data_IF_838163630381
#
_entry.id   IF_838163630381
#
_cell.length_a   1.000
_cell.length_b   1.000
_cell.length_c   1.000
_cell.angle_alpha   90.00
_cell.angle_beta   90.00
_cell.angle_gamma   90.00
#
_symmetry.space_group_name_H-M   'P 1'
#
loop_
_entity.id
_entity.type
_entity.pdbx_description
1 polymer ?
#
# COMPACT_ATOMS: atom_id res chain seq x y z
N UNK A 1 81.73 44.94 64.84
CA UNK A 1 81.85 44.67 66.24
C UNK A 1 80.98 43.47 66.88
N UNK A 2 81.07 42.21 67.72
CA UNK A 2 80.37 41.58 67.90
C UNK A 2 78.63 40.86 67.72
N UNK A 3 78.62 39.52 67.30
CA UNK A 3 77.09 38.74 67.72
C UNK A 3 76.68 39.15 69.48
N UNK A 4 75.70 38.68 69.71
CA UNK A 4 75.62 36.81 69.72
C UNK A 4 73.69 36.80 69.43
N UNK A 5 73.15 35.84 68.44
CA UNK A 5 73.50 34.45 69.12
C UNK A 5 72.23 34.53 70.14
N UNK A 6 70.91 33.17 69.72
CA UNK A 6 70.39 32.65 70.58
C UNK A 6 69.02 32.33 70.25
N UNK A 7 69.02 31.09 69.51
CA UNK A 7 68.53 29.96 70.23
C UNK A 7 67.19 29.79 70.44
N UNK A 8 66.87 28.46 69.74
CA UNK A 8 65.50 27.33 70.25
C UNK A 8 64.26 27.86 70.16
N UNK A 9 63.22 26.72 69.46
CA UNK A 9 62.83 26.00 70.05
C UNK A 9 61.47 25.48 68.66
N UNK A 10 61.37 24.51 68.04
CA UNK A 10 60.17 23.25 68.25
C UNK A 10 59.27 23.11 68.21
N UNK A 11 58.31 23.28 67.33
CA UNK A 11 57.00 22.33 67.46
C UNK A 11 57.01 21.75 66.37
N UNK A 12 56.44 20.60 65.85
CA UNK A 12 56.14 20.46 64.16
C UNK A 12 54.28 19.81 64.98
N UNK A 13 53.72 20.32 64.01
CA UNK A 13 51.90 20.34 63.98
C UNK A 13 51.94 19.73 62.24
N UNK A 14 51.63 18.50 62.06
CA UNK A 14 51.57 18.00 60.99
C UNK A 14 50.27 18.19 60.51
N UNK A 15 49.69 19.21 59.51
CA UNK A 15 48.31 19.21 59.42
C UNK A 15 47.96 18.62 58.08
N UNK A 16 47.26 17.30 58.56
CA UNK A 16 46.84 16.21 57.40
C UNK A 16 45.76 17.00 56.33
N UNK A 17 45.93 17.51 55.35
CA UNK A 17 44.74 17.96 54.66
C UNK A 17 44.26 16.71 53.93
N UNK A 18 43.46 16.22 54.35
CA UNK A 18 42.68 15.52 53.65
C UNK A 18 41.72 15.80 52.55
N UNK A 19 41.86 15.76 51.30
CA UNK A 19 41.44 16.52 50.10
C UNK A 19 40.57 15.15 49.65
N UNK A 20 39.69 15.68 49.88
CA UNK A 20 38.28 14.86 49.59
C UNK A 20 37.84 15.02 48.06
N UNK A 21 38.24 13.89 47.53
CA UNK A 21 37.47 14.05 46.16
C UNK A 21 36.51 13.22 46.20
N UNK A 22 35.36 14.41 46.19
CA UNK A 22 34.34 14.51 45.64
C UNK A 22 34.08 13.94 44.25
N UNK A 23 34.27 12.49 43.81
CA UNK A 23 33.62 11.88 42.28
C UNK A 23 32.47 12.31 42.47
N UNK A 24 31.77 13.79 41.88
CA UNK A 24 30.26 14.13 41.10
C UNK A 24 30.36 13.13 40.14
N UNK A 25 29.29 11.61 40.47
CA UNK A 25 29.22 11.06 39.41
C UNK A 25 28.25 11.77 38.63
N UNK A 26 28.45 12.51 37.42
CA UNK A 26 27.96 12.98 36.54
C UNK A 26 26.24 11.84 35.83
N UNK A 27 25.13 11.72 36.43
CA UNK A 27 24.32 11.03 35.82
C UNK A 27 24.08 12.12 34.84
N UNK A 28 24.72 11.65 33.47
CA UNK A 28 24.34 11.80 31.90
C UNK A 28 22.72 11.67 32.10
N UNK A 29 21.77 12.56 32.53
CA UNK A 29 19.95 12.25 32.19
C UNK A 29 20.18 11.96 30.69
N UNK A 30 19.94 10.91 30.34
CA UNK A 30 19.33 9.99 28.67
C UNK A 30 18.30 11.38 28.48
N UNK A 31 18.55 12.20 27.62
CA UNK A 31 17.36 12.93 26.41
C UNK A 31 16.66 12.51 26.88
N UNK A 32 15.39 12.89 27.48
CA UNK A 32 13.65 12.36 27.38
C UNK A 32 13.48 11.63 25.77
N UNK A 33 13.48 10.41 25.66
CA UNK A 33 12.69 10.20 24.62
C UNK A 33 11.47 10.83 24.25
N UNK A 34 11.37 12.08 23.48
CA UNK A 34 10.43 12.83 23.43
C UNK A 34 9.19 11.61 23.38
N UNK A 35 8.11 12.43 24.45
CA UNK A 35 7.31 11.16 24.45
C UNK A 35 5.97 11.43 22.84
N UNK A 36 6.36 10.53 22.16
CA UNK A 36 5.79 10.37 20.65
C UNK A 36 4.26 10.64 21.02
N UNK A 37 3.66 11.45 20.43
CA UNK A 37 2.03 11.45 21.11
C UNK A 37 1.26 10.62 19.96
N UNK A 38 0.51 9.46 20.68
CA UNK A 38 0.00 8.78 19.82
C UNK A 38 -1.21 9.17 19.42
N UNK A 39 -1.43 9.47 18.03
CA UNK A 39 -1.99 9.82 17.44
C UNK A 39 -3.55 9.47 16.68
N UNK A 40 -3.17 8.23 16.93
CA UNK A 40 -4.38 6.99 16.70
C UNK A 40 -5.51 6.55 17.34
N UNK A 41 -6.50 6.63 17.03
CA UNK A 41 -7.82 6.44 17.49
C UNK A 41 -7.95 5.07 17.94
N UNK A 42 -7.78 4.91 19.31
CA UNK A 42 -8.08 3.58 20.10
C UNK A 42 -9.33 3.10 20.39
N UNK A 43 -10.47 3.89 19.99
CA UNK A 43 -12.01 3.34 20.33
C UNK A 43 -13.14 2.92 18.80
N UNK A 44 -11.92 3.36 17.75
CA UNK A 44 -12.37 2.88 16.33
C UNK A 44 -11.40 2.86 15.30
N UNK A 45 -11.28 1.80 13.92
CA UNK A 45 -10.94 1.55 12.98
C UNK A 45 -10.75 3.20 11.99
N UNK A 46 -10.37 4.31 12.26
CA UNK A 46 -10.75 5.63 11.29
C UNK A 46 -9.80 5.32 10.10
N UNK A 47 -10.38 4.90 9.14
CA UNK A 47 -10.20 4.54 7.64
C UNK A 47 -10.88 5.70 6.40
N UNK A 48 -9.07 5.64 5.65
CA UNK A 48 -9.16 6.99 4.81
C UNK A 48 -9.46 6.36 2.95
N UNK A 49 -11.31 6.23 3.08
CA UNK A 49 -11.27 5.87 1.61
C UNK A 49 -12.42 6.46 0.88
N UNK A 50 -12.27 5.96 -0.46
CA UNK A 50 -13.21 6.91 -1.18
C UNK A 50 -14.73 5.86 -1.97
N UNK A 51 -15.72 7.27 -1.54
CA UNK A 51 -16.94 7.05 -1.63
C UNK A 51 -17.27 6.06 -2.80
N UNK A 52 -16.75 5.93 -3.88
CA UNK A 52 -17.07 5.41 -5.31
C UNK A 52 -16.30 4.75 -6.00
N UNK A 53 -15.26 4.00 -5.83
CA UNK A 53 -14.08 3.66 -6.27
C UNK A 53 -14.18 1.54 -6.39
N UNK A 54 -15.23 1.41 -6.72
CA UNK A 54 -15.36 -0.69 -6.83
C UNK A 54 -14.41 -0.28 -7.83
N UNK A 55 -13.94 -1.91 -7.28
CA UNK A 55 -14.11 -2.90 -6.43
C UNK A 55 -13.24 -2.65 -5.02
N UNK A 56 -12.92 -1.67 -4.72
CA UNK A 56 -11.79 -1.07 -3.21
C UNK A 56 -12.95 -0.95 -2.54
N UNK A 57 -13.68 0.64 -2.67
CA UNK A 57 -14.37 0.70 -1.70
C UNK A 57 -15.42 1.64 -2.29
N UNK A 58 -16.34 1.90 -1.32
CA UNK A 58 -17.51 2.58 -1.33
C UNK A 58 -18.48 2.97 -1.00
N UNK A 59 -19.06 4.01 -0.16
CA UNK A 59 -19.55 4.35 0.99
C UNK A 59 -20.73 3.58 1.73
N UNK A 60 -21.28 2.42 0.21
CA UNK A 60 -22.15 1.56 0.77
C UNK A 60 -21.54 0.38 1.94
N UNK A 61 -20.11 0.14 2.08
CA UNK A 61 -19.48 -0.86 2.50
C UNK A 61 -19.29 -2.23 1.49
N UNK A 62 -19.15 -1.84 0.35
CA UNK A 62 -19.39 -3.09 -0.52
C UNK A 62 -18.25 -3.41 -1.37
N UNK A 63 -17.03 -2.87 -1.21
CA UNK A 63 -15.73 -2.84 -1.97
C UNK A 63 -15.02 -4.15 -1.15
N UNK A 64 -14.15 -4.16 -1.37
CA UNK A 64 -13.24 -5.17 -0.87
C UNK A 64 -12.10 -4.60 0.32
N UNK A 65 -11.89 -3.38 0.12
CA UNK A 65 -11.29 -2.89 1.43
C UNK A 65 -11.84 -2.49 2.51
N UNK A 66 -13.36 -2.07 2.24
CA UNK A 66 -14.00 -2.35 3.10
C UNK A 66 -14.14 -3.50 3.49
N UNK A 67 -14.61 -4.74 3.39
CA UNK A 67 -14.76 -5.86 3.93
C UNK A 67 -13.17 -6.38 4.80
N UNK A 68 -12.22 -5.69 4.17
CA UNK A 68 -10.75 -6.30 4.66
C UNK A 68 -10.94 -4.84 6.55
N UNK A 69 -11.24 -3.81 5.89
CA UNK A 69 -11.39 -2.83 6.94
C UNK A 69 -12.24 -3.81 8.26
N UNK A 70 -13.27 -4.13 7.89
CA UNK A 70 -14.41 -4.97 8.71
C UNK A 70 -13.59 -6.31 9.47
N UNK A 71 -12.84 -6.57 9.20
CA UNK A 71 -11.88 -7.84 9.70
C UNK A 71 -10.54 -7.58 10.09
N UNK A 72 -10.04 -6.08 10.21
CA UNK A 72 -9.47 -5.24 10.63
C UNK A 72 -9.80 -4.70 12.48
N UNK A 73 -10.89 -4.45 12.00
CA UNK A 73 -11.65 -3.81 13.25
C UNK A 73 -12.30 -4.85 13.98
N UNK A 74 -12.97 -5.82 13.72
CA UNK A 74 -13.15 -7.06 14.50
C UNK A 74 -11.86 -7.87 15.42
N UNK A 75 -11.18 -7.84 14.67
CA UNK A 75 -9.40 -8.56 15.57
C UNK A 75 -9.33 -7.20 16.50
N UNK A 76 -9.29 -5.85 16.64
CA UNK A 76 -8.99 -4.72 17.12
C UNK A 76 -10.08 -4.93 18.20
N UNK A 77 -11.55 -5.48 18.01
CA UNK A 77 -12.43 -5.01 18.67
C UNK A 77 -13.09 -3.50 18.95
N UNK A 78 -13.71 -2.54 17.74
CA UNK A 78 -13.58 -1.62 17.43
C UNK A 78 -14.81 -1.60 16.43
N UNK A 79 -15.25 -0.32 16.13
CA UNK A 79 -15.84 0.39 15.22
C UNK A 79 -14.97 0.48 14.14
N UNK A 80 -15.08 0.34 12.66
CA UNK A 80 -14.91 0.97 11.64
C UNK A 80 -15.52 2.63 11.52
N UNK A 81 -15.08 3.48 11.58
CA UNK A 81 -15.28 5.06 10.53
C UNK A 81 -14.40 5.08 9.49
N UNK A 82 -15.34 5.86 8.47
CA UNK A 82 -14.54 6.53 7.62
C UNK A 82 -14.69 7.91 7.17
N UNK A 83 -13.49 8.19 6.58
CA UNK A 83 -12.95 9.81 6.02
C UNK A 83 -13.23 9.24 4.55
N UNK A 84 -14.10 9.66 4.04
CA UNK A 84 -14.81 9.91 2.99
C UNK A 84 -13.87 11.01 2.15
N UNK A 85 -13.56 10.75 0.95
CA UNK A 85 -12.40 11.50 0.31
C UNK A 85 -12.29 10.73 -1.13
N UNK A 86 -12.68 11.50 -2.42
CA UNK A 86 -11.77 11.27 -3.46
C UNK A 86 -10.43 10.66 -3.64
N UNK A 87 -9.92 9.53 -4.02
CA UNK A 87 -8.77 9.06 -4.43
C UNK A 87 -8.22 9.31 -5.42
N UNK A 88 -7.83 11.09 -6.02
CA UNK A 88 -6.90 11.58 -6.72
C UNK A 88 -5.69 12.22 -6.12
N UNK A 89 -5.40 13.19 -6.78
CA UNK A 89 -4.42 13.71 -5.98
C UNK A 89 -4.54 14.97 -4.93
N UNK A 90 -4.24 14.59 -4.22
CA UNK A 90 -3.96 15.55 -2.87
C UNK A 90 -4.59 14.64 -1.36
N UNK A 91 -5.23 13.30 -1.85
CA UNK A 91 -5.98 12.58 -1.28
C UNK A 91 -5.05 12.13 0.34
N UNK A 92 -3.87 11.71 0.66
CA UNK A 92 -3.65 11.20 1.56
C UNK A 92 -2.89 12.98 2.70
N UNK A 93 -2.79 13.88 1.76
CA UNK A 93 -2.75 15.24 2.28
C UNK A 93 -4.02 15.47 2.64
N UNK A 94 -5.68 15.47 2.44
CA UNK A 94 -6.67 15.65 2.85
C UNK A 94 -7.16 15.35 3.96
N UNK A 95 -6.05 13.23 3.87
CA UNK A 95 -7.04 13.09 4.66
C UNK A 95 -6.14 12.07 5.79
N UNK A 96 -5.06 11.63 5.45
CA UNK A 96 -4.46 10.49 6.89
C UNK A 96 -3.15 11.87 6.74
N UNK A 97 -2.82 12.71 6.03
CA UNK A 97 -1.85 13.72 6.59
C UNK A 97 -2.27 14.44 7.84
N UNK A 98 -3.30 14.59 7.29
CA UNK A 98 -4.50 15.78 8.06
C UNK A 98 -5.03 15.29 9.19
N UNK A 99 -4.53 13.96 9.46
CA UNK A 99 -5.22 13.40 10.65
C UNK A 99 -6.68 13.12 11.20
N UNK A 100 -7.41 13.04 9.75
CA UNK A 100 -8.74 12.60 10.02
C UNK A 100 -9.01 11.21 9.96
N UNK A 101 -8.15 10.39 9.45
CA UNK A 101 -8.03 8.83 9.54
C UNK A 101 -6.55 8.37 10.17
N UNK A 102 -6.55 7.37 9.86
CA UNK A 102 -5.22 6.50 10.64
C UNK A 102 -5.09 5.54 9.94
N UNK A 103 -5.50 4.79 9.10
CA UNK A 103 -5.07 4.05 7.71
C UNK A 103 -5.81 4.09 6.21
N UNK A 104 -4.81 4.20 4.91
CA UNK A 104 -5.60 3.86 4.38
C UNK A 104 -5.36 2.18 3.58
N UNK A 105 -6.45 1.57 3.17
CA UNK A 105 -6.68 0.19 3.19
C UNK A 105 -5.44 -0.16 1.79
N UNK A 106 -5.38 0.84 0.56
CA UNK A 106 -4.73 -0.16 -0.70
C UNK A 106 -3.94 0.89 -1.32
N UNK A 107 -2.29 0.51 -1.19
CA UNK A 107 -1.52 1.90 -1.13
C UNK A 107 -0.26 0.91 -1.88
N UNK A 108 0.28 1.48 -2.83
CA UNK A 108 1.39 0.31 -3.67
C UNK A 108 3.07 0.51 -2.07
N UNK A 109 3.21 -0.31 -2.25
CA UNK A 109 4.60 -0.57 -1.53
C UNK A 109 5.58 0.45 -2.24
N UNK A 110 6.19 1.14 -1.33
CA UNK A 110 7.43 1.65 -1.70
C UNK A 110 7.27 3.26 -1.68
N UNK A 111 5.74 3.66 -1.71
CA UNK A 111 5.66 5.10 -1.69
C UNK A 111 5.54 6.26 -0.92
N UNK A 112 6.31 7.34 -0.77
CA UNK A 112 7.49 7.57 0.26
C UNK A 112 5.78 8.23 1.15
N UNK A 113 4.72 8.98 0.02
CA UNK A 113 3.67 9.23 1.38
C UNK A 113 3.21 9.02 2.27
N UNK A 114 3.08 7.93 2.75
CA UNK A 114 2.82 7.18 3.95
C UNK A 114 3.84 5.78 4.23
N UNK A 115 4.16 6.02 5.51
CA UNK A 115 4.77 4.51 5.95
C UNK A 115 4.14 3.55 5.72
N UNK A 116 4.49 2.33 4.77
CA UNK A 116 3.79 1.34 4.25
C UNK A 116 4.07 0.15 5.45
N UNK A 117 2.73 -0.40 5.20
CA UNK A 117 3.16 -1.86 6.43
C UNK A 117 3.69 -3.35 5.71
N UNK A 118 3.62 -4.45 6.20
CA UNK A 118 4.02 -5.40 5.42
C UNK A 118 2.61 -5.66 3.78
N UNK A 119 3.23 -6.03 2.97
CA UNK A 119 2.20 -6.44 2.00
C UNK A 119 1.01 -7.42 2.27
N UNK A 120 0.08 -7.18 2.25
CA UNK A 120 -1.37 -7.85 2.21
C UNK A 120 -1.94 -8.43 1.15
N UNK A 121 -1.27 -8.09 0.20
CA UNK A 121 -1.37 -8.96 -0.86
C UNK A 121 -0.74 -8.45 -1.98
N UNK A 122 -0.39 -9.03 -3.17
CA UNK A 122 0.41 -9.06 -4.43
C UNK A 122 -0.54 -9.25 -5.58
N UNK A 123 -0.81 -8.38 -6.68
CA UNK A 123 -1.42 -8.49 -7.99
C UNK A 123 -0.78 -7.68 -9.36
N UNK A 124 -0.86 -7.78 -10.31
CA UNK A 124 -0.74 -7.72 -11.26
C UNK A 124 -1.76 -6.61 -12.35
N UNK A 125 -1.22 -6.36 -13.51
CA UNK A 125 -2.48 -5.97 -14.70
C UNK A 125 -2.80 -6.97 -15.45
N UNK A 126 -3.78 -6.93 -16.35
CA UNK A 126 -4.29 -8.31 -16.53
C UNK A 126 -4.89 -7.96 -18.13
N UNK A 127 -4.67 -8.47 -19.18
CA UNK A 127 -5.75 -8.51 -19.89
C UNK A 127 -6.54 -9.01 -19.92
N UNK A 128 -8.05 -8.97 -20.62
CA UNK A 128 -9.36 -8.95 -20.58
C UNK A 128 -9.34 -8.75 -21.95
N UNK A 129 -10.42 -9.97 -22.71
CA UNK A 129 -10.81 -10.16 -23.67
C UNK A 129 -12.08 -11.49 -23.91
N UNK A 130 -13.04 -11.79 -24.85
CA UNK A 130 -14.14 -12.36 -25.36
C UNK A 130 -13.19 -13.87 -25.93
N UNK A 131 -13.94 -14.32 -25.19
CA UNK A 131 -14.02 -16.27 -25.93
C UNK A 131 -13.99 -15.77 -26.98
N UNK A 132 -13.12 -16.53 -27.65
CA UNK A 132 -13.02 -16.61 -29.22
C UNK A 132 -12.89 -15.51 -30.21
N UNK A 133 -12.29 -14.30 -29.11
CA UNK A 133 -11.32 -13.47 -30.17
C UNK A 133 -9.99 -13.73 -30.41
N UNK A 134 -9.68 -14.89 -30.59
CA UNK A 134 -8.34 -15.17 -31.39
C UNK A 134 -7.20 -15.38 -30.45
N UNK A 135 -7.44 -14.44 -29.02
CA UNK A 135 -6.37 -14.17 -28.33
C UNK A 135 -6.33 -15.72 -27.33
N UNK A 136 -6.71 -16.64 -27.32
CA UNK A 136 -6.56 -18.01 -26.38
C UNK A 136 -5.22 -18.70 -26.11
N UNK A 137 -4.60 -18.64 -25.10
CA UNK A 137 -3.30 -18.46 -24.64
C UNK A 137 -2.64 -17.41 -24.57
N UNK A 138 -2.78 -16.91 -25.27
CA UNK A 138 -2.38 -14.97 -24.84
C UNK A 138 -1.72 -14.53 -23.78
N UNK A 139 -0.43 -14.46 -22.67
CA UNK A 139 -0.19 -14.21 -21.51
C UNK A 139 1.15 -13.38 -21.38
N UNK A 140 1.63 -12.92 -22.41
CA UNK A 140 2.00 -11.57 -22.63
C UNK A 140 2.04 -10.35 -23.46
N UNK A 141 1.77 -9.08 -23.75
CA UNK A 141 1.79 -7.97 -24.14
C UNK A 141 2.35 -8.18 -25.62
N UNK A 142 3.82 -8.65 -25.52
CA UNK A 142 4.55 -8.99 -27.12
C UNK A 142 3.95 -9.85 -27.36
N UNK A 143 2.93 -11.08 -27.36
CA UNK A 143 2.11 -12.07 -28.45
C UNK A 143 2.21 -11.36 -29.49
N UNK A 144 2.48 -12.15 -30.79
CA UNK A 144 1.97 -11.48 -32.11
C UNK A 144 0.61 -11.46 -32.68
N UNK A 145 -0.13 -12.01 -31.53
CA UNK A 145 -2.04 -12.21 -31.79
C UNK A 145 -2.43 -10.63 -31.30
N UNK A 146 -1.73 -10.16 -30.56
CA UNK A 146 -2.16 -8.40 -30.21
C UNK A 146 -1.95 -7.78 -31.46
N UNK A 147 -1.16 -7.93 -32.37
CA UNK A 147 -0.80 -7.12 -33.37
C UNK A 147 -1.90 -6.82 -34.22
N UNK A 148 -2.21 -5.52 -34.52
CA UNK A 148 -3.23 -5.05 -34.92
C UNK A 148 -4.91 -5.49 -34.56
N UNK A 149 -4.89 -5.79 -33.21
CA UNK A 149 -6.00 -5.58 -32.53
C UNK A 149 -6.33 -3.99 -31.16
N UNK A 150 -7.44 -3.93 -31.33
CA UNK A 150 -7.99 -2.74 -30.78
C UNK A 150 -7.84 -3.08 -29.10
N UNK A 151 -6.76 -2.54 -28.65
CA UNK A 151 -6.62 -2.71 -27.02
C UNK A 151 -6.91 -1.65 -26.31
N UNK A 152 -7.88 -1.47 -25.17
CA UNK A 152 -8.09 -0.59 -24.25
C UNK A 152 -6.77 -0.38 -23.18
N UNK A 153 -6.60 0.93 -23.08
CA UNK A 153 -5.59 0.58 -22.12
C UNK A 153 -5.88 2.22 -21.22
N UNK A 154 -5.66 2.12 -19.72
CA UNK A 154 -5.74 3.51 -19.08
C UNK A 154 -4.50 4.29 -19.25
N UNK A 155 -4.44 5.58 -19.97
CA UNK A 155 -3.65 6.78 -20.15
C UNK A 155 -2.73 6.57 -18.89
N UNK A 156 -1.46 7.25 -19.42
CA UNK A 156 -0.60 6.98 -17.96
C UNK A 156 -0.10 5.86 -17.10
N UNK A 157 -0.54 4.82 -17.46
CA UNK A 157 -0.21 3.48 -16.30
C UNK A 157 0.64 2.97 -17.02
N UNK A 158 1.48 1.81 -16.31
CA UNK A 158 2.60 1.00 -16.75
C UNK A 158 2.57 0.23 -17.88
N UNK A 159 1.20 -0.51 -18.11
CA UNK A 159 0.60 -1.45 -19.69
C UNK A 159 0.88 -0.45 -20.65
N UNK A 160 0.29 0.78 -20.37
CA UNK A 160 0.51 1.60 -21.96
C UNK A 160 1.89 2.21 -22.09
N UNK A 161 2.73 2.28 -21.45
CA UNK A 161 4.59 2.27 -21.95
C UNK A 161 4.99 1.04 -22.29
N UNK A 162 4.33 0.17 -21.83
CA UNK A 162 4.51 -1.43 -22.39
C UNK A 162 4.04 -1.20 -24.02
N UNK A 163 2.87 -1.18 -23.90
CA UNK A 163 2.02 -1.15 -24.86
C UNK A 163 2.58 -0.28 -26.46
N UNK A 164 3.37 0.91 -25.66
CA UNK A 164 4.27 1.92 -26.58
C UNK A 164 5.21 1.30 -27.60
N UNK A 165 5.89 0.44 -26.12
CA UNK A 165 7.27 0.00 -26.79
C UNK A 165 7.42 -1.16 -27.36
N UNK A 166 6.11 -1.86 -27.90
CA UNK A 166 5.68 -2.88 -28.57
C UNK A 166 5.02 -2.64 -29.92
N UNK A 167 4.94 -1.58 -30.02
CA UNK A 167 3.85 -0.65 -30.95
C UNK A 167 2.45 -0.59 -31.53
N UNK A 168 1.98 -1.33 -29.72
CA UNK A 168 0.40 -1.77 -30.27
C UNK A 168 -0.25 -0.24 -29.63
N UNK A 169 0.30 0.91 -29.25
CA UNK A 169 -0.26 1.77 -28.82
C UNK A 169 -1.12 2.42 -29.85
N UNK A 170 -0.93 2.03 -31.14
CA UNK A 170 -1.51 3.09 -32.41
C UNK A 170 -2.57 3.01 -32.55
N UNK A 171 -3.38 1.76 -32.47
CA UNK A 171 -5.01 1.14 -32.36
C UNK A 171 -5.46 1.03 -31.29
N UNK A 172 -4.67 1.36 -29.87
CA UNK A 172 -4.84 1.69 -28.37
C UNK A 172 -6.22 2.93 -28.51
N UNK A 173 -7.34 1.82 -27.88
CA UNK A 173 -8.05 3.06 -27.48
C UNK A 173 -8.01 3.55 -25.97
N UNK A 174 -7.18 4.82 -26.16
CA UNK A 174 -6.78 5.25 -24.44
C UNK A 174 -8.32 5.41 -23.22
N UNK A 175 -8.47 5.02 -22.24
CA UNK A 175 -9.28 5.49 -20.84
C UNK A 175 -8.78 6.24 -20.68
N UNK A 176 -9.24 7.74 -19.70
CA UNK A 176 -8.80 8.17 -19.00
C UNK A 176 -8.27 7.65 -17.57
N UNK A 177 -7.19 8.03 -17.27
CA UNK A 177 -6.78 8.02 -15.66
C UNK A 177 -7.33 8.31 -14.83
N UNK A 178 -7.91 9.86 -14.76
CA UNK A 178 -8.18 10.62 -13.65
C UNK A 178 -9.48 10.96 -13.95
N UNK A 179 -10.87 10.47 -13.32
CA UNK A 179 -12.16 11.11 -13.83
C UNK A 179 -12.95 11.04 -12.03
N UNK A 180 -14.40 11.97 -12.21
CA UNK A 180 -14.72 11.94 -11.01
C UNK A 180 -15.58 10.45 -11.04
N UNK A 181 -15.24 9.95 -10.11
CA UNK A 181 -15.39 7.96 -10.16
C UNK A 181 -17.12 8.04 -9.33
N UNK A 182 -17.87 8.81 -9.22
CA UNK A 182 -19.24 9.34 -9.14
C UNK A 182 -19.98 9.21 -10.39
N UNK A 183 -19.12 9.17 -11.21
CA UNK A 183 -20.06 9.37 -12.98
C UNK A 183 -19.50 8.52 -13.80
N UNK A 184 -18.08 8.16 -13.16
CA UNK A 184 -17.28 7.34 -14.55
C UNK A 184 -16.49 6.44 -13.78
N UNK A 185 -16.45 5.22 -14.87
CA UNK A 185 -15.62 4.34 -14.44
C UNK A 185 -14.95 3.91 -15.55
N UNK A 186 -13.60 4.34 -16.24
CA UNK A 186 -13.07 4.25 -17.07
C UNK A 186 -12.70 2.14 -17.05
N UNK A 187 -12.53 1.61 -16.04
CA UNK A 187 -12.58 0.12 -16.04
C UNK A 187 -13.48 -0.29 -16.40
N UNK A 188 -14.76 -0.06 -15.79
CA UNK A 188 -15.81 -0.51 -16.23
C UNK A 188 -16.64 -0.65 -17.53
N UNK A 189 -16.29 1.19 -18.04
CA UNK A 189 -16.17 1.37 -19.65
C UNK A 189 -15.38 0.31 -20.72
N UNK A 190 -13.83 -0.17 -19.86
CA UNK A 190 -13.30 -0.60 -20.99
C UNK A 190 -13.68 -2.14 -20.87
N UNK A 191 -14.26 -2.74 -19.72
CA UNK A 191 -15.13 -3.85 -19.96
C UNK A 191 -16.64 -3.86 -20.87
N UNK A 192 -16.92 -2.91 -20.44
CA UNK A 192 -18.53 -3.09 -21.18
C UNK A 192 -17.97 -3.02 -22.73
N UNK A 193 -17.16 -1.70 -23.25
CA UNK A 193 -16.32 -1.83 -24.68
C UNK A 193 -15.57 -3.26 -25.58
N UNK A 194 -15.58 -3.84 -24.49
CA UNK A 194 -14.80 -5.48 -24.72
C UNK A 194 -15.85 -6.39 -25.24
N UNK A 195 -17.14 -5.95 -24.29
CA UNK A 195 -18.09 -7.01 -24.29
C UNK A 195 -19.40 -6.77 -25.24
N UNK A 196 -19.42 -5.24 -25.80
CA UNK A 196 -19.76 -5.03 -27.19
C UNK A 196 -18.86 -5.14 -28.85
N UNK A 197 -17.65 -5.20 -28.24
CA UNK A 197 -16.89 -5.91 -29.60
C UNK A 197 -16.32 -4.20 -29.88
N UNK A 198 -17.05 -3.32 -29.27
CA UNK A 198 -15.93 -1.95 -29.83
C UNK A 198 -14.53 -1.89 -29.54
N UNK A 199 -13.58 -2.71 -28.92
CA UNK A 199 -12.50 -3.41 -28.82
C UNK A 199 -12.31 -4.62 -28.41
N UNK A 200 -11.11 -5.18 -29.17
CA UNK A 200 -10.90 -6.78 -29.20
C UNK A 200 -10.67 -6.82 -27.54
N UNK A 201 -9.57 -6.30 -26.84
CA UNK A 201 -9.18 -6.88 -25.35
C UNK A 201 -8.88 -5.44 -24.36
N UNK A 202 -9.19 -5.46 -23.62
CA UNK A 202 -8.39 -4.30 -22.51
C UNK A 202 -7.38 -4.62 -21.79
N UNK A 203 -6.29 -3.65 -21.20
CA UNK A 203 -5.12 -4.23 -20.01
C UNK A 203 -5.68 -3.57 -19.01
N UNK A 204 -6.14 -3.95 -17.90
CA UNK A 204 -6.86 -3.38 -16.62
C UNK A 204 -5.61 -3.80 -15.42
N UNK A 205 -6.02 -3.17 -14.46
CA UNK A 205 -5.22 -3.56 -12.69
C UNK A 205 -5.95 -4.62 -12.49
N UNK A 206 -5.64 -5.78 -11.91
CA UNK A 206 -6.26 -6.65 -12.03
C UNK A 206 -7.22 -7.19 -11.27
N UNK A 207 -7.19 -6.61 -10.24
CA UNK A 207 -8.18 -6.36 -9.35
C UNK A 207 -9.14 -5.76 -9.31
N UNK A 208 -9.34 -5.02 -10.87
CA UNK A 208 -10.51 -4.06 -11.66
C UNK A 208 -11.02 -5.10 -12.89
N UNK A 209 -9.53 -5.85 -12.88
CA UNK A 209 -10.07 -6.77 -14.31
C UNK A 209 -11.05 -8.13 -14.07
N UNK A 210 -10.48 -8.44 -12.77
CA UNK A 210 -11.15 -9.29 -11.78
C UNK A 210 -12.77 -9.25 -12.44
N UNK A 211 -12.73 -8.34 -11.14
CA UNK A 211 -14.05 -7.76 -10.83
C UNK A 211 -15.16 -7.88 -11.69
N UNK A 212 -14.79 -6.40 -12.68
CA UNK A 212 -15.92 -6.21 -13.45
C UNK A 212 -16.05 -7.28 -14.68
N UNK A 213 -14.77 -7.68 -14.84
CA UNK A 213 -15.35 -9.17 -15.55
C UNK A 213 -16.39 -10.16 -15.42
N UNK A 214 -16.14 -10.25 -13.59
CA UNK A 214 -17.75 -11.37 -13.21
C UNK A 214 -18.84 -10.81 -13.03
N UNK A 215 -19.04 -9.42 -13.19
CA UNK A 215 -20.17 -8.71 -12.97
C UNK A 215 -21.27 -8.44 -14.13
N UNK A 216 -21.13 -9.40 -15.00
CA UNK A 216 -22.04 -9.21 -16.15
C UNK A 216 -22.33 -10.52 -17.16
N UNK A 217 -22.18 -11.58 -16.06
CA UNK A 217 -22.77 -12.81 -17.12
C UNK A 217 -22.36 -13.69 -17.59
N UNK A 218 -21.38 -12.63 -18.76
CA UNK A 218 -20.74 -12.82 -20.18
C UNK A 218 -18.80 -13.60 -19.24
N UNK A 219 -18.88 -14.50 -19.87
CA UNK A 219 -17.53 -15.25 -19.40
C UNK A 219 -16.65 -14.93 -19.88
N UNK A 220 -16.08 -13.58 -19.72
CA UNK A 220 -14.61 -12.85 -19.86
C UNK A 220 -13.89 -13.65 -19.36
N UNK A 221 -12.21 -13.91 -20.23
CA UNK A 221 -11.07 -14.25 -19.77
C UNK A 221 -10.14 -12.95 -19.48
N UNK A 222 -9.52 -13.35 -18.22
CA UNK A 222 -8.58 -12.07 -17.25
C UNK A 222 -7.50 -13.26 -17.01
N UNK A 223 -6.47 -12.66 -17.55
CA UNK A 223 -5.32 -13.14 -17.95
C UNK A 223 -4.15 -12.01 -17.37
N UNK A 224 -3.84 -12.82 -16.25
CA UNK A 224 -2.65 -11.83 -15.07
C UNK A 224 -1.55 -12.19 -16.29
N UNK A 225 -0.49 -10.56 -16.30
CA UNK A 225 0.24 -10.54 -16.99
C UNK A 225 1.64 -10.56 -16.10
N UNK A 226 2.13 -11.85 -15.72
CA UNK A 226 2.97 -12.30 -14.69
C UNK A 226 4.43 -12.88 -16.13
N UNK A 227 4.14 -12.98 -17.39
CA UNK A 227 5.31 -13.06 -18.36
C UNK A 227 5.88 -11.91 -19.07
N UNK A 228 5.59 -10.66 -18.72
CA UNK A 228 6.26 -9.80 -19.14
C UNK A 228 7.92 -9.63 -19.24
N UNK A 229 8.42 -9.06 -20.56
CA UNK A 229 9.92 -9.48 -20.90
C UNK A 229 10.70 -8.27 -19.26
N UNK A 230 11.88 -8.05 -19.01
CA UNK A 230 12.51 -7.91 -18.60
C UNK A 230 12.64 -6.02 -18.39
N UNK A 231 11.82 -5.47 -17.09
CA UNK A 231 12.30 -4.10 -17.35
C UNK A 231 10.42 -3.52 -17.39
N UNK A 232 9.45 -4.09 -17.23
CA UNK A 232 7.95 -3.66 -17.29
C UNK A 232 7.39 -3.82 -15.78
N UNK A 233 7.38 -3.43 -15.12
CA UNK A 233 7.20 -3.43 -13.81
C UNK A 233 5.13 -3.72 -13.76
N UNK A 234 4.90 -4.64 -13.82
CA UNK A 234 3.14 -4.45 -13.90
C UNK A 234 2.38 -5.59 -12.79
N UNK A 235 3.15 -6.10 -12.21
CA UNK A 235 2.82 -6.90 -10.60
C UNK A 235 3.69 -5.69 -9.28
N UNK A 236 2.87 -5.40 -8.24
CA UNK A 236 2.63 -4.57 -7.30
C UNK A 236 2.53 -5.48 -6.00
N UNK A 237 2.92 -4.79 -5.19
CA UNK A 237 2.73 -5.52 -3.72
C UNK A 237 1.98 -4.25 -3.03
N UNK A 238 0.64 -4.69 -2.53
CA UNK A 238 -0.17 -3.77 -1.61
C UNK A 238 0.07 -3.94 -0.29
N UNK A 239 -0.17 -2.78 0.34
CA UNK A 239 -0.38 -2.57 1.56
C UNK A 239 -0.81 -1.38 2.47
N UNK A 240 -1.08 -1.36 3.82
CA UNK A 240 -2.04 -0.59 4.46
C UNK A 240 -0.75 0.74 4.39
N UNK A 241 -1.19 1.88 4.45
CA UNK A 241 -0.46 3.27 4.46
C UNK A 241 -1.02 3.85 5.64
N UNK A 242 0.36 3.85 6.79
CA UNK A 242 -0.05 4.68 8.07
C UNK A 242 0.63 6.32 8.23
N UNK A 243 0.68 7.52 9.00
CA UNK A 243 1.41 8.33 8.73
C UNK A 243 2.89 7.71 9.16
N UNK A 244 3.91 8.26 8.74
CA UNK A 244 5.20 9.05 9.05
C UNK A 244 5.13 8.66 10.68
N UNK A 245 5.80 7.78 11.28
CA UNK A 245 6.57 8.59 12.60
C UNK A 245 5.20 7.09 13.25
N UNK A 246 4.42 6.39 12.86
CA UNK A 246 3.72 5.61 13.70
C UNK A 246 4.14 4.05 13.82
N UNK A 247 5.55 3.95 13.58
CA UNK A 247 6.02 2.41 13.84
C UNK A 247 5.01 1.54 14.87
N UNK A 248 4.79 1.78 15.97
CA UNK A 248 3.96 1.29 16.17
C UNK A 248 2.97 0.57 15.97
N UNK A 249 1.77 1.95 15.54
CA UNK A 249 0.71 0.97 14.59
C UNK A 249 0.97 0.39 13.09
N UNK A 250 1.64 0.74 12.92
CA UNK A 250 2.20 0.17 11.70
C UNK A 250 2.82 -1.54 11.79
N UNK A 251 3.35 -1.62 13.43
CA UNK A 251 3.58 -2.98 13.97
C UNK A 251 2.84 -3.78 14.48
N UNK A 252 1.37 -3.27 15.04
CA UNK A 252 0.36 -3.78 15.24
C UNK A 252 -0.38 -4.03 14.03
N UNK A 253 -0.62 -3.07 13.07
CA UNK A 253 -1.17 -3.50 11.55
C UNK A 253 -0.57 -5.44 11.06
N UNK A 254 0.94 -4.99 10.86
CA UNK A 254 1.30 -5.81 10.42
C UNK A 254 1.64 -6.89 11.03
N UNK A 255 1.21 -7.71 12.17
CA UNK A 255 0.93 -8.62 13.00
C UNK A 255 -0.41 -9.22 12.88
N UNK A 256 -1.43 -8.36 12.33
CA UNK A 256 -2.85 -8.88 12.51
C UNK A 256 -3.22 -8.88 10.98
N UNK A 257 -2.12 -8.18 10.34
CA UNK A 257 -2.41 -9.00 8.69
C UNK A 257 -1.76 -10.78 8.41
N UNK A 258 -0.49 -10.61 9.35
CA UNK A 258 0.07 -12.45 9.69
C UNK A 258 -1.12 -13.17 10.09
N UNK A 259 -1.82 -12.63 10.87
CA UNK A 259 -2.94 -13.51 11.88
C UNK A 259 -4.03 -13.65 10.66
N UNK A 260 -4.17 -12.75 9.62
CA UNK A 260 -5.57 -12.47 9.38
C UNK A 260 -5.47 -12.87 7.61
N UNK A 261 -4.49 -13.51 7.57
CA UNK A 261 -4.06 -13.31 5.92
C UNK A 261 -5.14 -14.12 5.23
N UNK A 262 -4.92 -15.19 5.59
CA UNK A 262 -6.55 -16.37 5.40
C UNK A 262 -7.59 -15.83 4.68
N UNK A 263 -8.08 -14.97 5.72
CA UNK A 263 -9.57 -14.21 5.34
C UNK A 263 -9.30 -13.10 4.74
N UNK A 264 -7.95 -12.22 4.70
CA UNK A 264 -8.09 -11.64 3.51
C UNK A 264 -7.90 -12.20 2.29
N UNK A 265 -7.48 -13.17 1.83
CA UNK A 265 -7.07 -13.86 0.59
C UNK A 265 -8.80 -14.06 0.37
N UNK A 266 -9.32 -14.75 1.22
CA UNK A 266 -10.86 -15.39 1.06
C UNK A 266 -11.47 -14.08 0.11
N UNK A 267 -11.74 -12.51 1.10
CA UNK A 267 -12.25 -11.58 0.35
C UNK A 267 -11.70 -11.08 -0.38
N UNK A 268 -10.42 -11.23 -1.14
CA UNK A 268 -9.56 -10.94 -2.59
C UNK A 268 -10.51 -11.71 -3.82
N UNK A 269 -10.31 -12.81 -3.30
CA UNK A 269 -10.76 -14.01 -4.51
C UNK A 269 -11.85 -14.16 -4.49
N UNK A 270 -13.21 -13.50 -3.60
CA UNK A 270 -14.01 -13.69 -3.98
C UNK A 270 -14.82 -12.41 -4.65
N UNK A 271 -13.20 -11.55 -4.90
CA UNK A 271 -14.13 -9.97 -5.74
C UNK A 271 -13.08 -10.50 -6.92
N UNK A 272 -12.60 -11.75 -7.29
CA UNK A 272 -11.99 -12.03 -8.31
C UNK A 272 -10.63 -11.28 -8.87
N UNK A 273 -10.14 -10.84 -7.35
CA UNK A 273 -8.86 -10.17 -7.26
C UNK A 273 -7.67 -11.18 -7.90
N UNK A 274 -6.94 -11.61 -9.34
CA UNK A 274 -5.92 -12.05 -9.27
C UNK A 274 -4.19 -12.14 -8.29
N UNK A 275 -4.60 -12.91 -7.20
CA UNK A 275 -3.76 -12.66 -6.07
C UNK A 275 -2.45 -13.60 -6.96
N UNK A 276 -1.26 -13.24 -6.24
CA UNK A 276 0.09 -13.41 -6.88
C UNK A 276 0.64 -13.95 -5.62
N UNK A 277 1.63 -15.24 -5.70
CA UNK A 277 2.60 -15.16 -4.51
C UNK A 277 4.44 -14.61 -4.70
N UNK A 278 5.08 -14.67 -3.86
CA UNK A 278 6.34 -13.80 -4.10
C UNK A 278 6.93 -14.91 -5.36
N UNK A 279 6.50 -15.63 -6.37
CA UNK A 279 7.10 -16.15 -7.20
C UNK A 279 6.31 -15.96 -8.44
N UNK A 280 5.39 -15.17 -8.40
CA UNK A 280 3.96 -14.90 -9.44
C UNK A 280 3.33 -15.74 -10.03
N UNK A 281 3.46 -17.24 -9.07
CA UNK A 281 1.93 -18.02 -8.99
C UNK A 281 0.77 -17.22 -8.70
N UNK A 282 -0.14 -17.87 -9.24
CA UNK A 282 -1.31 -17.40 -9.13
C UNK A 282 -1.81 -18.04 -7.50
N UNK A 283 -2.07 -17.56 -6.82
CA UNK A 283 -3.20 -18.13 -5.40
C UNK A 283 -4.79 -18.08 -5.79
N UNK A 284 -5.05 -19.13 -5.58
CA UNK A 284 -6.25 -20.13 -6.10
C UNK A 284 -6.92 -20.37 -4.70
N UNK A 285 -6.40 -20.43 -3.51
CA UNK A 285 -6.95 -20.54 -2.36
C UNK A 285 -6.24 -19.75 -1.49
N UNK A 286 -7.31 -19.75 -0.51
CA UNK A 286 -6.64 -18.48 0.94
C UNK A 286 -5.31 -19.31 1.27
N UNK A 287 -4.26 -18.36 1.58
CA UNK A 287 -3.26 -18.86 2.59
C UNK A 287 -3.69 -19.84 4.22
N UNK A 288 -3.03 -20.60 4.45
CA UNK A 288 -3.37 -20.56 5.58
C UNK A 288 -2.60 -19.76 7.00
#
# INVERSE_FOLDING_TARGET
MRRPALAASRSAAAALLSVLLSAGLATYARPAEGQRVDLVNRTSLRVCADPANMPFSNDKGEGFENKIAEIVAAELKVPVEYTWFPQATGFIRQTLAAKRCDVVMGYAQGDELVLNTNPYYRSTYALVYRPGAGLDGVDHLADARLSGKRIGVVAGTPPATVMAGLGLIQQAKPYPLLVDRRYDSPGERMIGDIRSGDIDAGVLWGPMAGYFAASGGDKLKVVPLTKEAAGARLAYRITFGVRHLEDDWKRQLNALIARRQGDIDAVLLAFGVPLLDEQSNLITQPRR
#
